data_IF_783311891369
#
_entry.id   IF_783311891369
#
_cell.length_a   1.000
_cell.length_b   1.000
_cell.length_c   1.000
_cell.angle_alpha   90.00
_cell.angle_beta   90.00
_cell.angle_gamma   90.00
#
_symmetry.space_group_name_H-M   'P 1'
#
loop_
_entity.id
_entity.type
_entity.pdbx_description
1 polymer ?
#
# COMPACT_ATOMS: atom_id res chain seq x y z
N UNK A 1 -12.45 -22.52 -4.71
CA UNK A 1 -11.86 -20.84 -3.68
C UNK A 1 -12.52 -20.39 -3.44
N UNK A 2 -13.68 -19.74 -4.41
CA UNK A 2 -14.59 -18.42 -3.63
C UNK A 2 -13.99 -17.59 -3.17
N UNK A 3 -12.87 -16.59 -3.65
CA UNK A 3 -12.21 -15.59 -3.04
C UNK A 3 -13.04 -14.54 -4.08
N UNK A 4 -13.08 -13.20 -3.55
CA UNK A 4 -13.80 -12.01 -3.92
C UNK A 4 -12.91 -11.12 -4.45
N UNK A 5 -11.49 -11.23 -3.83
CA UNK A 5 -10.59 -10.67 -4.83
C UNK A 5 -9.31 -10.79 -4.37
N UNK A 6 -8.12 -10.53 -4.82
CA UNK A 6 -6.48 -10.60 -4.58
C UNK A 6 -5.52 -9.13 -5.00
N UNK A 7 -4.90 -9.59 -3.70
CA UNK A 7 -3.98 -8.57 -3.94
C UNK A 7 -2.03 -9.11 -4.30
N UNK A 8 -1.59 -8.24 -5.15
CA UNK A 8 -0.03 -8.56 -5.12
C UNK A 8 0.75 -7.39 -5.81
N UNK A 9 1.74 -7.61 -5.41
CA UNK A 9 2.82 -6.43 -5.39
C UNK A 9 3.95 -6.41 -6.48
N UNK A 10 4.17 -7.43 -7.21
CA UNK A 10 5.15 -7.96 -8.05
C UNK A 10 4.53 -7.89 -9.51
N UNK A 11 5.18 -6.73 -10.58
CA UNK A 11 4.43 -6.23 -11.92
C UNK A 11 5.64 -6.05 -12.62
N UNK A 12 5.65 -5.74 -13.74
CA UNK A 12 6.68 -5.59 -15.14
C UNK A 12 6.46 -3.93 -13.92
N UNK A 13 7.66 -3.50 -13.94
CA UNK A 13 8.13 -1.86 -13.76
C UNK A 13 7.12 -0.59 -14.64
N UNK A 14 6.98 -1.38 -15.66
CA UNK A 14 6.46 -0.35 -16.82
C UNK A 14 5.03 -0.45 -16.92
N UNK A 15 4.44 -1.22 -16.56
CA UNK A 15 3.49 -1.48 -16.23
C UNK A 15 2.84 -0.77 -15.08
N UNK A 16 3.54 -1.02 -13.60
CA UNK A 16 3.38 -0.55 -12.38
C UNK A 16 3.32 1.69 -12.86
N UNK A 17 4.50 1.65 -13.15
CA UNK A 17 4.25 3.19 -13.71
C UNK A 17 3.13 3.61 -14.81
N UNK A 18 2.73 2.92 -15.66
CA UNK A 18 1.71 3.21 -16.24
C UNK A 18 0.37 3.01 -15.48
N UNK A 19 0.02 1.87 -14.59
CA UNK A 19 -1.04 1.64 -13.80
C UNK A 19 -1.12 2.90 -12.76
N UNK A 20 -0.17 3.47 -11.65
CA UNK A 20 -0.32 4.11 -11.22
C UNK A 20 -0.80 5.73 -11.75
N UNK A 21 0.24 6.54 -13.17
CA UNK A 21 -0.67 7.81 -13.71
C UNK A 21 -1.42 7.25 -14.31
N UNK A 22 -2.32 6.38 -14.63
CA UNK A 22 -3.55 6.00 -15.15
C UNK A 22 -4.75 5.63 -14.21
N UNK A 23 -4.37 6.04 -13.09
CA UNK A 23 -5.12 5.33 -12.11
C UNK A 23 -6.20 3.86 -12.35
N UNK A 24 -5.32 2.93 -12.80
CA UNK A 24 -5.49 1.67 -13.12
C UNK A 24 -4.80 0.11 -12.37
N UNK A 25 -4.42 0.61 -11.25
CA UNK A 25 -3.57 0.31 -10.17
C UNK A 25 -4.63 -1.41 -9.62
N UNK A 26 -6.22 -1.00 -9.76
CA UNK A 26 -7.27 -1.38 -9.60
C UNK A 26 -8.33 -2.34 -10.58
N UNK A 27 -8.32 -3.67 -10.99
CA UNK A 27 -9.46 -4.56 -11.83
C UNK A 27 -10.27 -5.25 -11.95
N UNK A 28 -11.04 -5.80 -12.75
CA UNK A 28 -11.46 -7.01 -12.74
C UNK A 28 -10.59 -7.88 -13.78
N UNK A 29 -9.76 -8.77 -12.96
CA UNK A 29 -9.51 -9.92 -13.60
C UNK A 29 -10.20 -11.19 -14.23
N UNK A 30 -10.38 -11.01 -15.73
CA UNK A 30 -10.73 -12.04 -16.16
C UNK A 30 -10.09 -13.08 -16.24
N UNK A 31 -9.86 -14.26 -15.15
CA UNK A 31 -8.75 -15.44 -15.63
C UNK A 31 -8.98 -16.67 -16.41
N UNK A 32 -9.92 -16.57 -16.86
CA UNK A 32 -10.66 -17.53 -17.72
C UNK A 32 -11.63 -17.23 -18.83
N UNK A 33 -11.58 -17.62 -20.10
CA UNK A 33 -11.55 -16.91 -21.03
C UNK A 33 -13.31 -17.76 -21.32
N UNK A 34 -13.47 -19.08 -20.75
CA UNK A 34 -14.63 -19.76 -20.93
C UNK A 34 -15.41 -19.98 -19.50
N UNK A 35 -15.49 -19.60 -18.18
CA UNK A 35 -15.70 -19.49 -17.12
C UNK A 35 -16.41 -18.64 -16.86
N UNK A 36 -16.31 -17.47 -17.78
CA UNK A 36 -17.31 -16.10 -17.92
C UNK A 36 -17.40 -15.36 -16.11
N UNK A 37 -18.19 -14.91 -15.50
CA UNK A 37 -18.15 -14.50 -13.94
C UNK A 37 -17.95 -15.46 -13.19
N UNK A 38 -17.62 -16.41 -13.35
CA UNK A 38 -17.39 -17.52 -12.18
C UNK A 38 -15.53 -17.54 -12.24
N UNK A 39 -14.80 -16.74 -13.09
CA UNK A 39 -13.57 -16.56 -12.40
C UNK A 39 -12.94 -15.31 -13.13
N UNK A 40 -13.98 -14.18 -12.56
CA UNK A 40 -13.87 -12.86 -12.54
C UNK A 40 -13.25 -12.97 -10.83
N UNK A 41 -12.31 -11.68 -10.90
CA UNK A 41 -11.85 -11.53 -9.54
C UNK A 41 -11.55 -10.08 -9.42
N UNK A 42 -12.27 -9.35 -8.63
CA UNK A 42 -11.01 -7.89 -7.81
C UNK A 42 -9.76 -8.10 -7.95
N UNK A 43 -9.09 -7.38 -8.49
CA UNK A 43 -7.27 -7.34 -8.57
C UNK A 43 -6.60 -6.07 -8.25
N UNK A 44 -6.39 -5.81 -6.94
CA UNK A 44 -5.61 -4.70 -6.96
C UNK A 44 -3.79 -5.26 -6.97
N UNK A 45 -2.78 -4.22 -7.71
CA UNK A 45 -1.38 -3.93 -7.53
C UNK A 45 -1.89 -3.08 -6.42
N UNK A 46 -0.37 -3.56 -5.27
CA UNK A 46 -0.45 -2.49 -4.29
C UNK A 46 0.78 -1.22 -4.53
N UNK A 47 0.56 0.01 -3.85
CA UNK A 47 1.06 1.05 -4.31
C UNK A 47 2.37 1.31 -4.34
N UNK A 48 2.78 0.50 -3.46
CA UNK A 48 3.84 0.68 -2.65
C UNK A 48 4.91 -0.81 -2.53
N UNK A 49 4.67 -1.72 -3.17
CA UNK A 49 5.45 -2.89 -2.87
C UNK A 49 4.11 -3.75 -1.77
N UNK A 50 5.36 -4.51 -1.03
CA UNK A 50 4.75 -4.97 0.22
C UNK A 50 5.69 -4.11 1.66
N UNK A 51 5.62 -3.14 1.74
CA UNK A 51 6.66 -2.58 2.64
C UNK A 51 5.81 -1.39 3.26
N UNK A 52 5.82 -0.97 4.54
CA UNK A 52 4.85 0.30 5.06
C UNK A 52 5.89 1.46 4.26
N UNK A 53 4.53 2.88 4.27
CA UNK A 53 5.24 3.51 3.55
C UNK A 53 6.86 4.14 4.84
N UNK A 54 7.78 4.71 4.05
CA UNK A 54 9.24 5.28 4.43
C UNK A 54 8.48 6.02 6.16
N UNK A 55 8.94 5.77 6.84
CA UNK A 55 9.65 6.60 7.99
C UNK A 55 8.28 6.47 8.79
N UNK A 56 7.30 4.99 8.87
CA UNK A 56 6.68 4.08 9.36
C UNK A 56 6.49 2.56 9.32
N UNK A 57 7.67 2.38 10.19
CA UNK A 57 8.03 0.79 10.04
C UNK A 57 8.76 1.01 11.97
N UNK A 58 6.97 -0.24 11.97
CA UNK A 58 6.97 0.28 13.63
C UNK A 58 7.65 -1.34 13.95
N UNK A 59 8.14 -2.11 13.24
CA UNK A 59 9.00 -3.88 13.47
C UNK A 59 10.23 -3.44 14.21
N UNK A 60 10.83 -4.67 14.91
CA UNK A 60 12.08 -4.26 15.77
C UNK A 60 13.12 -3.91 14.93
N UNK A 61 13.07 -5.01 13.75
CA UNK A 61 14.35 -4.83 12.82
C UNK A 61 13.87 -3.21 12.22
N UNK A 62 13.23 -2.61 12.21
CA UNK A 62 13.27 -1.37 11.65
C UNK A 62 14.33 -0.05 12.55
N UNK A 63 14.92 1.26 11.90
CA UNK A 63 15.18 2.07 12.54
C UNK A 63 14.29 3.30 13.19
N UNK A 64 13.21 3.27 12.37
CA UNK A 64 12.25 4.62 12.72
C UNK A 64 12.01 5.10 13.45
N UNK A 65 11.82 6.40 14.16
CA UNK A 65 11.33 6.64 15.32
C UNK A 65 10.06 6.35 15.66
N UNK A 66 9.98 5.71 16.94
CA UNK A 66 8.61 5.37 17.26
C UNK A 66 7.67 6.65 17.65
N UNK A 67 6.51 6.46 18.21
CA UNK A 67 5.43 7.94 18.41
C UNK A 67 6.12 7.90 19.60
N UNK A 68 6.24 9.23 20.12
CA UNK A 68 6.60 9.55 21.58
C UNK A 68 5.98 10.57 21.73
N UNK A 69 4.72 9.99 22.44
CA UNK A 69 3.33 11.23 22.79
C UNK A 69 3.44 11.74 24.07
N UNK A 70 4.47 11.53 24.98
CA UNK A 70 4.51 12.27 26.75
C UNK A 70 5.21 13.44 25.99
N UNK A 71 4.41 14.83 26.06
CA UNK A 71 4.82 16.46 25.53
C UNK A 71 5.85 16.76 26.63
N UNK A 72 6.34 16.02 28.19
CA UNK A 72 7.57 16.49 28.75
C UNK A 72 8.68 16.04 28.25
N UNK A 73 8.46 15.04 27.63
CA UNK A 73 10.25 14.25 26.51
C UNK A 73 10.66 15.30 25.21
N UNK A 74 11.89 15.65 25.33
CA UNK A 74 12.60 16.72 24.83
C UNK A 74 12.04 15.90 23.32
N UNK A 75 12.17 14.63 22.69
CA UNK A 75 12.08 13.76 22.01
C UNK A 75 10.51 13.78 21.45
N UNK A 76 9.61 14.42 22.12
CA UNK A 76 8.19 14.57 21.69
C UNK A 76 7.66 14.57 20.39
N UNK A 77 7.26 13.88 19.72
CA UNK A 77 7.16 13.91 17.96
C UNK A 77 5.90 13.50 17.49
N UNK A 78 4.73 13.44 18.20
CA UNK A 78 3.63 13.44 17.83
C UNK A 78 2.91 13.92 16.56
N UNK A 79 3.54 15.63 16.30
CA UNK A 79 3.18 16.62 15.33
C UNK A 79 3.69 16.29 13.99
N UNK A 80 5.11 15.95 14.52
CA UNK A 80 5.39 15.27 13.37
C UNK A 80 5.01 13.74 12.56
N UNK A 81 4.85 13.14 13.33
CA UNK A 81 4.19 11.79 13.13
C UNK A 81 2.86 11.95 12.05
N UNK A 82 2.28 12.47 12.66
CA UNK A 82 0.85 12.77 12.32
C UNK A 82 0.78 13.23 10.68
N UNK A 83 1.91 14.14 10.65
CA UNK A 83 1.82 15.06 9.39
C UNK A 83 2.63 13.78 8.34
N UNK A 84 3.68 13.24 8.56
CA UNK A 84 4.53 12.02 7.74
C UNK A 84 3.08 11.34 7.73
N UNK A 85 2.39 10.48 8.31
CA UNK A 85 1.35 9.50 7.83
C UNK A 85 -0.01 10.77 6.88
N UNK A 86 -0.33 11.67 7.26
CA UNK A 86 -1.04 12.77 6.26
C UNK A 86 -0.07 12.80 4.75
N UNK A 87 0.97 13.16 4.66
CA UNK A 87 1.77 13.08 3.93
C UNK A 87 1.84 11.98 2.97
N UNK A 88 2.36 10.62 3.71
CA UNK A 88 2.39 8.92 3.04
C UNK A 88 0.84 8.83 2.19
N UNK A 89 -0.22 8.98 2.72
CA UNK A 89 -1.63 8.92 2.07
C UNK A 89 -2.17 9.29 1.30
N UNK A 90 -1.95 11.00 1.15
CA UNK A 90 -1.90 11.91 -0.03
C UNK A 90 -0.92 11.96 -0.97
N UNK A 91 0.23 10.56 -0.99
CA UNK A 91 0.72 10.43 -2.07
C UNK A 91 0.57 9.31 -2.89
N UNK A 92 -0.13 8.44 -2.47
CA UNK A 92 -0.64 7.11 -3.20
C UNK A 92 -1.94 7.28 -3.73
#
# INVERSE_FOLDING_TARGET
MGFDGLFFARADYQDSDLRNSTKTMEMIWKGSANLGRQSWLFTGLLADFYDPPDSLCFDRSCGDQPIIDDPSLNDYNVPERVQTFIDAAHDQ
#
